data_IF_581581945539
#
_entry.id   IF_581581945539
#
_cell.length_a   1.000
_cell.length_b   1.000
_cell.length_c   1.000
_cell.angle_alpha   90.00
_cell.angle_beta   90.00
_cell.angle_gamma   90.00
#
_symmetry.space_group_name_H-M   'P 1'
#
loop_
_entity.id
_entity.type
_entity.pdbx_description
1 polymer ?
#
# COMPACT_ATOMS: atom_id res chain seq x y z
N UNK A 1 5.59 12.05 -9.24
CA UNK A 1 4.74 10.97 -8.56
C UNK A 1 3.28 11.45 -8.02
N UNK A 2 2.51 11.11 -8.19
CA UNK A 2 0.93 11.36 -7.86
C UNK A 2 0.71 11.85 -6.50
N UNK A 3 1.08 11.46 -5.13
CA UNK A 3 0.95 11.78 -4.12
C UNK A 3 1.49 13.52 -3.55
N UNK A 4 3.20 13.07 -4.02
CA UNK A 4 4.35 14.16 -4.01
C UNK A 4 3.51 15.70 -4.68
N UNK A 5 2.80 14.95 -5.85
CA UNK A 5 2.59 16.62 -6.51
C UNK A 5 1.03 16.94 -5.88
N UNK A 6 0.26 16.10 -5.52
CA UNK A 6 -1.19 16.60 -4.79
C UNK A 6 -0.79 17.15 -3.60
N UNK A 7 0.39 17.14 -2.71
CA UNK A 7 0.77 17.43 -1.19
C UNK A 7 1.88 18.64 -1.61
N UNK A 8 3.36 18.15 -2.29
CA UNK A 8 4.02 19.22 -1.86
C UNK A 8 3.68 20.41 -2.90
N UNK A 9 3.28 20.23 -4.35
CA UNK A 9 3.47 21.27 -5.31
C UNK A 9 1.93 22.06 -5.29
N UNK A 10 0.57 21.03 -5.46
CA UNK A 10 -1.27 21.64 -4.64
C UNK A 10 -1.14 22.03 -3.92
N UNK A 11 -0.33 21.43 -2.81
CA UNK A 11 -0.84 21.64 -1.71
C UNK A 11 -2.50 21.34 -1.04
N UNK A 12 -2.76 20.09 -1.73
CA UNK A 12 -4.34 19.20 -1.52
C UNK A 12 -3.71 18.01 -0.36
N UNK A 13 -4.55 18.36 0.42
CA UNK A 13 -4.41 17.06 1.39
C UNK A 13 -5.61 16.29 1.59
N UNK A 14 -6.99 17.06 1.61
CA UNK A 14 -8.33 16.59 1.49
C UNK A 14 -9.14 16.64 0.50
N UNK A 15 -9.19 16.02 -0.43
CA UNK A 15 -10.12 15.51 -1.61
C UNK A 15 -11.54 15.18 -1.61
N UNK A 16 -11.96 15.29 -0.09
CA UNK A 16 -13.10 14.66 -0.10
C UNK A 16 -13.89 13.47 -0.07
N UNK A 17 -12.71 12.70 -0.21
CA UNK A 17 -13.04 11.59 -0.38
C UNK A 17 -13.60 10.50 0.81
N UNK A 18 -14.43 9.41 0.42
CA UNK A 18 -14.66 8.91 2.32
C UNK A 18 -14.78 7.20 1.93
N UNK A 19 -14.16 6.53 3.17
CA UNK A 19 -13.96 5.50 3.00
C UNK A 19 -14.05 4.34 4.26
N UNK A 20 -15.07 3.57 4.45
CA UNK A 20 -15.03 3.08 6.03
C UNK A 20 -14.28 1.53 6.61
N UNK A 21 -13.19 2.19 6.90
CA UNK A 21 -12.73 1.20 7.68
C UNK A 21 -11.17 1.02 8.03
N UNK A 22 -10.51 -0.06 8.51
CA UNK A 22 -9.14 0.00 8.70
C UNK A 22 -8.34 -0.06 7.72
N UNK A 23 -7.40 0.81 7.37
CA UNK A 23 -5.97 0.75 6.56
C UNK A 23 -4.97 0.71 6.27
N UNK A 24 -4.24 0.28 6.23
CA UNK A 24 -2.73 0.25 6.32
C UNK A 24 -2.10 0.80 4.68
N UNK A 25 -0.74 0.74 4.77
CA UNK A 25 -0.05 1.69 3.69
C UNK A 25 1.03 1.17 3.45
N UNK A 26 1.70 0.39 2.80
CA UNK A 26 2.58 -0.43 1.71
C UNK A 26 3.55 0.43 1.37
N UNK A 27 4.95 1.07 1.96
CA UNK A 27 6.15 2.02 1.16
C UNK A 27 6.41 1.39 0.20
N UNK A 28 6.10 1.29 -0.92
CA UNK A 28 7.34 0.79 -2.28
C UNK A 28 8.66 1.34 -2.26
N UNK A 29 9.52 0.47 -2.47
CA UNK A 29 11.20 0.57 -2.07
C UNK A 29 11.29 1.79 -2.88
N UNK A 30 10.56 2.07 -4.26
CA UNK A 30 10.79 2.60 -5.38
C UNK A 30 10.51 4.19 -4.71
N UNK A 31 9.19 4.36 -4.15
CA UNK A 31 8.99 5.92 -3.79
C UNK A 31 9.62 6.51 -2.64
N UNK A 32 9.85 5.40 -1.71
CA UNK A 32 10.54 5.20 -0.23
C UNK A 32 11.91 5.61 -0.55
N UNK A 33 12.85 4.85 -1.17
CA UNK A 33 14.22 4.98 -1.26
C UNK A 33 14.75 5.59 -2.35
N UNK A 34 14.17 5.83 -3.35
CA UNK A 34 14.75 6.51 -4.54
C UNK A 34 14.26 8.45 -4.71
N UNK A 35 12.78 8.08 -4.21
CA UNK A 35 11.74 9.59 -4.26
C UNK A 35 11.50 10.13 -3.07
N UNK A 36 11.82 9.74 -1.86
CA UNK A 36 12.01 9.79 -0.54
C UNK A 36 10.39 10.26 -0.54
N UNK A 37 9.81 9.60 -0.63
CA UNK A 37 8.21 9.95 -0.95
C UNK A 37 7.70 8.63 0.70
N UNK A 38 7.21 8.92 1.50
CA UNK A 38 7.22 8.68 2.70
C UNK A 38 5.28 9.60 3.58
N UNK A 39 5.52 10.56 3.90
CA UNK A 39 4.80 11.51 4.59
C UNK A 39 3.53 11.86 3.61
N UNK A 40 3.59 12.05 2.49
CA UNK A 40 2.86 12.27 0.90
C UNK A 40 1.57 11.67 1.50
N UNK A 41 1.75 10.54 1.25
CA UNK A 41 0.64 9.21 0.79
C UNK A 41 -0.11 9.12 2.17
N UNK A 42 0.57 9.23 3.27
CA UNK A 42 -0.32 9.36 4.78
C UNK A 42 -0.82 10.25 5.09
N UNK A 43 -0.51 11.57 4.71
CA UNK A 43 -1.60 12.70 4.86
C UNK A 43 -2.91 12.76 4.29
N UNK A 44 -2.61 12.39 2.57
CA UNK A 44 -3.31 11.95 1.88
C UNK A 44 -4.80 10.87 2.45
N UNK A 45 -4.33 9.72 3.00
CA UNK A 45 -5.16 8.53 3.47
C UNK A 45 -5.30 9.22 4.86
N UNK A 46 -4.75 10.22 6.03
CA UNK A 46 -5.57 10.40 6.63
C UNK A 46 -6.58 11.74 7.42
N UNK A 47 -6.74 12.19 5.54
CA UNK A 47 -7.85 12.69 5.15
C UNK A 47 -9.04 12.67 5.06
N UNK A 48 -9.48 11.30 4.39
CA UNK A 48 -10.40 10.60 4.02
C UNK A 48 -11.29 10.23 5.21
N UNK A 49 -12.55 10.79 5.08
CA UNK A 49 -13.51 10.40 6.03
C UNK A 49 -13.82 8.66 6.07
N UNK A 50 -13.90 8.74 7.75
CA UNK A 50 -14.31 6.77 8.03
C UNK A 50 -13.25 6.58 8.00
N UNK A 51 -11.41 6.74 7.41
CA UNK A 51 -10.45 5.98 7.26
C UNK A 51 -10.18 5.57 9.23
N UNK A 52 -9.40 4.56 9.57
CA UNK A 52 -8.66 4.41 10.36
C UNK A 52 -7.97 4.10 9.79
N UNK A 53 -6.30 4.90 9.85
CA UNK A 53 -5.03 4.50 9.25
C UNK A 53 -4.51 3.64 10.76
N UNK A 54 -3.69 2.28 10.18
CA UNK A 54 -3.07 1.37 11.25
C UNK A 54 -1.50 1.27 10.49
N UNK A 55 -0.49 1.86 11.07
CA UNK A 55 0.91 1.84 10.41
C UNK A 55 1.02 0.02 10.58
N UNK A 56 1.79 -0.76 9.91
CA UNK A 56 1.66 -2.50 9.86
C UNK A 56 3.23 -2.11 10.32
N UNK A 57 3.96 -3.09 10.77
CA UNK A 57 5.30 -3.29 11.61
C UNK A 57 6.08 -3.12 10.06
N UNK A 58 7.16 -2.60 10.09
CA UNK A 58 8.19 -2.82 8.57
C UNK A 58 7.20 -2.92 7.19
N UNK A 59 6.68 -1.47 7.71
CA UNK A 59 6.08 -0.76 6.06
C UNK A 59 6.64 -0.88 4.88
N UNK A 60 8.22 -0.55 5.13
CA UNK A 60 8.99 -0.39 4.39
C UNK A 60 9.58 -1.98 3.82
N UNK A 61 9.40 -2.82 4.36
CA UNK A 61 9.81 -4.17 4.24
C UNK A 61 9.47 -4.42 2.71
N UNK A 62 10.03 -5.17 1.46
CA UNK A 62 10.60 -5.21 0.20
C UNK A 62 8.94 -6.28 0.32
N UNK A 63 8.06 -6.39 -0.98
CA UNK A 63 7.42 -7.36 -1.12
C UNK A 63 7.45 -8.41 -1.92
N UNK A 64 8.98 -8.44 -2.31
CA UNK A 64 9.30 -9.56 -3.32
C UNK A 64 9.22 -9.45 -4.64
N UNK A 65 8.19 -8.29 -4.90
CA UNK A 65 8.72 -8.12 -6.50
C UNK A 65 9.38 -8.20 -7.21
N UNK A 66 10.16 -6.64 -7.17
CA UNK A 66 11.52 -6.05 -7.91
C UNK A 66 12.12 -6.94 -9.37
N UNK A 67 10.79 -6.69 -10.17
CA UNK A 67 11.51 -6.98 -11.54
C UNK A 67 11.80 -8.60 -11.74
N UNK A 68 12.85 -8.10 -12.29
CA UNK A 68 14.02 -9.86 -12.67
C UNK A 68 14.44 -9.86 -11.66
N UNK A 69 14.10 -9.93 -9.86
CA UNK A 69 14.77 -10.30 -9.04
C UNK A 69 13.66 -11.22 -8.62
N UNK A 70 12.13 -11.08 -8.68
CA UNK A 70 11.34 -12.33 -8.88
C UNK A 70 11.13 -13.54 -9.47
N UNK A 71 11.90 -13.33 -11.15
CA UNK A 71 12.36 -14.19 -11.89
C UNK A 71 13.51 -15.26 -11.50
N UNK A 72 14.60 -14.25 -11.38
CA UNK A 72 15.69 -15.13 -10.61
C UNK A 72 16.35 -15.28 -9.53
N UNK A 73 14.91 -15.20 -8.56
CA UNK A 73 15.53 -15.77 -6.94
C UNK A 73 13.89 -15.54 -6.48
N UNK A 74 12.88 -16.27 -7.07
CA UNK A 74 11.70 -16.93 -6.70
C UNK A 74 11.29 -17.12 -5.25
N UNK A 75 12.68 -17.74 -4.97
CA UNK A 75 12.25 -18.42 -3.51
C UNK A 75 12.47 -17.28 -2.37
N UNK A 76 13.25 -16.33 -2.72
CA UNK A 76 13.51 -15.50 -1.85
C UNK A 76 12.59 -14.47 -1.95
N UNK A 77 11.99 -13.85 -3.25
CA UNK A 77 11.21 -13.14 -3.35
C UNK A 77 9.76 -13.64 -2.73
N UNK A 78 9.49 -14.91 -2.67
CA UNK A 78 8.32 -15.80 -1.67
C UNK A 78 8.23 -15.37 -0.82
N UNK A 79 9.66 -15.47 -0.04
CA UNK A 79 9.49 -15.28 1.69
C UNK A 79 9.47 -13.87 1.89
N UNK A 80 9.97 -13.10 1.21
CA UNK A 80 9.56 -11.64 1.68
C UNK A 80 8.13 -11.58 1.08
N UNK A 81 7.79 -11.47 0.48
CA UNK A 81 6.45 -11.56 0.38
C UNK A 81 5.48 -11.80 1.10
N UNK A 82 6.15 -13.38 2.01
CA UNK A 82 5.58 -13.86 3.24
C UNK A 82 5.71 -13.15 4.33
N UNK A 83 6.29 -12.49 4.52
CA UNK A 83 7.11 -11.69 5.32
C UNK A 83 6.19 -10.30 5.52
N UNK A 84 6.10 -9.52 4.58
CA UNK A 84 5.06 -8.41 3.89
C UNK A 84 3.54 -9.13 4.69
N UNK A 85 3.38 -10.15 4.01
CA UNK A 85 1.81 -10.52 4.70
C UNK A 85 1.92 -10.68 5.91
N UNK A 86 2.72 -11.30 6.63
CA UNK A 86 1.94 -11.39 8.13
C UNK A 86 2.60 -10.09 8.38
N UNK A 87 2.91 -8.75 8.33
CA UNK A 87 3.00 -7.86 8.56
C UNK A 87 1.95 -6.84 8.30
N UNK A 88 1.31 -7.29 7.29
CA UNK A 88 -0.30 -6.54 6.85
C UNK A 88 -1.24 -7.05 8.10
N UNK A 89 -1.46 -8.71 8.30
CA UNK A 89 -1.85 -9.12 9.20
C UNK A 89 -2.20 -8.83 10.37
N UNK A 90 -0.85 -8.37 10.84
CA UNK A 90 -0.08 -8.09 12.22
C UNK A 90 -0.68 -6.58 12.40
N UNK A 91 -0.96 -5.75 11.47
CA UNK A 91 -1.97 -4.57 11.82
C UNK A 91 -3.61 -4.59 11.97
N UNK A 92 -3.83 -5.51 11.85
CA UNK A 92 -5.34 -5.83 12.01
C UNK A 92 -6.47 -5.07 10.47
N UNK A 93 -5.26 -4.45 9.47
CA UNK A 93 -6.21 -3.59 8.69
C UNK A 93 -6.84 -4.81 7.55
N UNK A 94 -8.07 -4.07 7.41
CA UNK A 94 -8.97 -4.42 6.55
C UNK A 94 -8.52 -4.60 4.85
N UNK A 95 -7.75 -3.33 4.29
CA UNK A 95 -7.25 -2.90 3.56
C UNK A 95 -6.17 -2.53 3.17
N UNK A 96 -5.21 -2.69 2.40
CA UNK A 96 -3.60 -2.63 2.13
C UNK A 96 -3.88 -1.66 1.21
N UNK A 97 -3.25 -0.16 1.27
CA UNK A 97 -3.14 0.83 0.41
C UNK A 97 -1.84 1.36 -0.23
N UNK A 98 -1.18 1.24 -1.43
CA UNK A 98 -0.31 1.58 -1.77
C UNK A 98 -0.28 2.41 -2.99
N UNK A 99 1.06 2.99 -3.65
CA UNK A 99 1.10 3.61 -5.03
C UNK A 99 1.93 3.10 -5.69
N UNK A 100 2.16 1.56 -5.94
CA UNK A 100 2.97 0.95 -7.05
C UNK A 100 2.07 -0.10 -7.02
N UNK A 101 1.63 -0.13 -8.34
CA UNK A 101 0.70 -1.71 -8.69
C UNK A 101 1.33 -2.61 -8.79
N UNK A 102 2.59 -3.03 -9.49
CA UNK A 102 3.91 -3.92 -9.06
C UNK A 102 3.55 -4.94 -7.56
N UNK A 103 4.13 -3.86 -6.99
CA UNK A 103 3.91 -4.46 -5.22
C UNK A 103 2.45 -4.90 -5.29
N UNK A 104 1.44 -4.16 -5.41
CA UNK A 104 -0.28 -4.50 -4.85
C UNK A 104 -0.33 -5.69 -5.74
N UNK A 105 -0.15 -6.28 -7.17
CA UNK A 105 -0.40 -7.20 -7.40
C UNK A 105 0.18 -8.02 -6.92
N UNK A 106 1.49 -8.13 -6.76
CA UNK A 106 2.16 -9.23 -6.07
C UNK A 106 1.82 -10.15 -4.00
N UNK A 107 1.08 -8.69 -3.47
CA UNK A 107 0.76 -8.83 -2.70
C UNK A 107 -0.65 -9.20 -2.38
N UNK A 108 -1.44 -8.59 -3.60
CA UNK A 108 -2.89 -9.57 -3.89
C UNK A 108 -2.90 -10.81 -4.29
N UNK A 109 -1.91 -11.15 -5.31
CA UNK A 109 -1.70 -12.41 -5.41
C UNK A 109 -1.56 -13.37 -4.15
N UNK A 110 -0.43 -13.16 -3.58
CA UNK A 110 -0.58 -14.09 -2.45
C UNK A 110 -1.47 -14.22 -1.14
N UNK A 111 -2.35 -12.94 -1.39
CA UNK A 111 -3.43 -12.75 0.16
C UNK A 111 -4.50 -13.90 -0.36
N UNK A 112 -5.02 -13.79 -1.95
CA UNK A 112 -5.81 -14.40 -3.00
C UNK A 112 -5.41 -15.97 -2.51
N UNK A 113 -4.35 -16.45 -2.92
CA UNK A 113 -4.00 -18.10 -3.12
C UNK A 113 -3.90 -18.59 -1.12
N UNK A 114 -3.64 -17.23 -0.01
CA UNK A 114 -4.11 -17.75 1.00
C UNK A 114 -5.42 -17.97 1.68
N UNK A 115 -6.40 -17.82 1.17
CA UNK A 115 -7.88 -17.22 1.32
C UNK A 115 -7.91 -16.19 2.19
N UNK A 116 -7.29 -14.75 2.66
CA UNK A 116 -7.02 -13.73 3.38
C UNK A 116 -8.34 -13.02 2.80
N UNK A 117 -8.74 -12.05 3.99
CA UNK A 117 -10.08 -11.53 3.50
C UNK A 117 -9.66 -10.08 3.07
N UNK A 118 -8.60 -9.56 3.07
CA UNK A 118 -7.56 -8.20 3.13
C UNK A 118 -7.93 -7.99 1.89
N UNK A 119 -8.31 -6.60 1.38
CA UNK A 119 -8.51 -5.61 0.44
C UNK A 119 -7.51 -5.20 -0.31
N UNK A 120 -6.98 -5.15 -1.50
CA UNK A 120 -6.22 -4.16 -1.91
C UNK A 120 -6.53 -3.00 -2.46
N UNK A 121 -5.92 -2.15 -2.69
CA UNK A 121 -6.17 -0.73 -3.13
C UNK A 121 -4.68 0.08 -3.85
N UNK A 122 -5.11 1.05 -4.75
CA UNK A 122 -4.15 1.54 -5.57
C UNK A 122 -4.69 2.87 -4.41
N UNK A 123 -3.98 3.84 -3.76
CA UNK A 123 -4.19 5.22 -3.51
C UNK A 123 -5.20 5.97 -4.62
N UNK A 124 -5.06 6.41 -5.49
CA UNK A 124 -5.74 6.68 -6.03
C UNK A 124 -7.09 6.25 -6.27
N UNK A 125 -7.55 5.36 -6.14
CA UNK A 125 -8.69 4.64 -6.03
C UNK A 125 -9.33 5.21 -4.64
N UNK A 126 -8.63 4.96 -3.30
CA UNK A 126 -9.32 5.18 -1.77
C UNK A 126 -9.53 7.11 -2.24
N UNK A 127 -8.05 7.72 -2.96
CA UNK A 127 -8.65 8.97 -2.86
C UNK A 127 -10.19 9.16 -3.87
N UNK A 128 -10.21 8.46 -4.32
CA UNK A 128 -11.46 9.43 -5.76
C UNK A 128 -12.75 8.55 -5.16
N UNK A 129 -12.91 7.61 -3.79
CA UNK A 129 -14.36 7.33 -3.00
C UNK A 129 -14.39 5.71 -3.86
N UNK A 130 -13.82 5.35 -4.58
CA UNK A 130 -14.13 3.76 -5.26
C UNK A 130 -13.80 2.98 -4.25
N UNK A 131 -14.86 1.70 -4.01
CA UNK A 131 -14.78 0.22 -3.11
C UNK A 131 -14.06 -0.22 -3.75
N UNK A 132 -12.93 -1.09 -3.06
CA UNK A 132 -11.97 -2.24 -3.62
C UNK A 132 -12.68 -3.24 -3.98
N UNK A 133 -12.10 -3.94 -5.38
CA UNK A 133 -12.95 -4.83 -5.76
C UNK A 133 -12.32 -6.47 -5.38
#
# INVERSE_FOLDING_TARGET
EFTEYLVDVLGVEDLGASFSGRVTYHDSCHLLNQLGIAAQPRRLIAQVAGVRFVEMPDSDHCCGFGGSFSVKYPDISAALLEDKVKNILASGAETIVGCDMGCLLNIEGMLHRKGLPVKVMHIAQLLAGQLPE
#
